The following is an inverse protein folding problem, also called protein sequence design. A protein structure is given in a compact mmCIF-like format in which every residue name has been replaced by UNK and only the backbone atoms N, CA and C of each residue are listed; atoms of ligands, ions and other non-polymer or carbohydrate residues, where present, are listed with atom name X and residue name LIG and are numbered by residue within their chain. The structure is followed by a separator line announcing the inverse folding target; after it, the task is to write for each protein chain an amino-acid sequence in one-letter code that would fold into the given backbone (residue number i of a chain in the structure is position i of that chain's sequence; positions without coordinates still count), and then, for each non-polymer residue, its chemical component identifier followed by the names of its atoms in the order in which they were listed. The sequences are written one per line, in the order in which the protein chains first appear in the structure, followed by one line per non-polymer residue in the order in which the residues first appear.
data_IF_481357771879
#
_entry.id   IF_481357771879
#
_cell.length_a   1.000
_cell.length_b   1.000
_cell.length_c   1.000
_cell.angle_alpha   90.00
_cell.angle_beta   90.00
_cell.angle_gamma   90.00
#
_symmetry.space_group_name_H-M   'P 1'
#
loop_
_entity.id
_entity.type
_entity.pdbx_description
1 polymer ?
#
# COMPACT_ATOMS: atom_id res chain seq x y z
N UNK A 1 11.99 -43.41 14.79
CA UNK A 1 11.80 -43.48 15.90
C UNK A 1 10.72 -44.04 16.69
N UNK A 2 10.43 -44.67 17.47
CA UNK A 2 8.91 -45.38 17.81
C UNK A 2 8.50 -44.40 19.00
N UNK A 3 7.05 -43.83 18.56
CA UNK A 3 6.57 -43.16 19.72
C UNK A 3 5.37 -44.35 20.09
N UNK A 4 5.24 -44.29 21.56
CA UNK A 4 4.30 -44.29 22.42
C UNK A 4 2.95 -44.22 22.74
N UNK A 5 2.11 -44.73 22.77
CA UNK A 5 0.73 -44.02 22.78
C UNK A 5 0.17 -43.87 24.18
N UNK A 6 0.21 -42.69 24.35
CA UNK A 6 0.35 -42.05 25.90
C UNK A 6 1.32 -40.87 25.81
N UNK A 7 2.63 -41.05 24.69
CA UNK A 7 3.46 -40.46 25.44
C UNK A 7 3.34 -38.82 25.25
N UNK A 8 3.60 -37.86 25.44
CA UNK A 8 3.92 -36.36 25.33
C UNK A 8 4.49 -36.21 24.44
N UNK A 9 4.31 -35.29 23.58
CA UNK A 9 5.04 -34.69 22.40
C UNK A 9 4.71 -33.26 22.19
N UNK A 10 5.91 -32.22 21.84
CA UNK A 10 5.67 -31.38 21.02
C UNK A 10 6.11 -30.75 19.62
N UNK A 11 5.21 -29.97 18.79
CA UNK A 11 5.38 -30.06 17.79
C UNK A 11 6.70 -29.28 17.48
N UNK A 12 7.45 -29.40 16.66
CA UNK A 12 8.75 -29.09 15.99
C UNK A 12 8.69 -27.78 15.03
N UNK A 13 7.74 -28.56 14.15
CA UNK A 13 7.57 -28.13 12.41
C UNK A 13 6.05 -28.88 11.89
N UNK A 14 5.56 -28.28 10.94
CA UNK A 14 4.37 -28.87 10.20
C UNK A 14 4.73 -28.05 8.97
N UNK A 15 4.37 -28.80 8.16
CA UNK A 15 4.01 -28.37 6.74
C UNK A 15 2.69 -27.89 6.20
N UNK A 16 1.90 -28.13 6.54
CA UNK A 16 0.59 -27.86 7.36
C UNK A 16 -0.08 -26.17 6.64
N UNK A 17 -0.28 -25.30 5.76
CA UNK A 17 -0.79 -24.42 5.97
C UNK A 17 -2.04 -24.09 6.87
N UNK A 18 -3.02 -25.28 6.96
CA UNK A 18 -4.46 -24.72 7.15
C UNK A 18 -4.30 -25.76 8.62
N UNK A 19 -2.91 -25.27 9.40
CA UNK A 19 -3.07 -25.74 11.10
C UNK A 19 -3.19 -24.65 11.37
N UNK A 20 -3.49 -24.22 12.86
CA UNK A 20 -3.48 -23.56 13.74
C UNK A 20 -2.36 -23.74 14.46
N UNK A 21 -1.93 -25.00 14.61
CA UNK A 21 -0.42 -25.03 15.39
C UNK A 21 0.40 -24.90 15.38
N UNK A 22 1.64 -24.37 16.52
CA UNK A 22 2.76 -23.98 16.21
C UNK A 22 3.90 -23.94 17.02
N UNK A 23 4.57 -24.42 16.60
CA UNK A 23 5.73 -24.86 16.92
C UNK A 23 6.36 -24.69 18.18
N UNK A 24 6.25 -25.59 19.41
CA UNK A 24 6.10 -25.44 20.63
C UNK A 24 5.03 -25.83 21.44
N UNK A 25 3.76 -26.44 20.89
CA UNK A 25 2.60 -26.52 20.86
C UNK A 25 2.79 -27.95 21.77
N UNK A 26 1.70 -28.93 22.96
CA UNK A 26 2.19 -29.94 23.02
C UNK A 26 1.02 -30.60 23.06
N UNK A 27 1.02 -32.21 22.66
CA UNK A 27 0.02 -32.87 22.76
C UNK A 27 0.25 -34.29 23.26
N UNK A 28 -0.71 -35.32 23.09
CA UNK A 28 -0.81 -36.76 23.72
C UNK A 28 -0.75 -37.78 22.29
N UNK A 29 0.30 -38.52 22.23
CA UNK A 29 0.18 -39.67 20.81
C UNK A 29 -1.31 -40.14 21.53
N UNK A 30 -1.95 -40.45 20.36
CA UNK A 30 -3.01 -41.69 20.51
C UNK A 30 -2.18 -42.78 19.72
N UNK A 31 -1.87 -42.66 18.60
CA UNK A 31 -1.53 -43.70 17.70
C UNK A 31 -0.48 -43.14 16.64
N UNK A 32 0.73 -44.19 16.88
CA UNK A 32 1.49 -44.44 15.44
C UNK A 32 1.53 -45.19 14.90
N UNK A 33 0.95 -45.24 13.30
CA UNK A 33 0.90 -45.96 12.51
C UNK A 33 2.45 -46.09 11.63
N UNK A 34 3.35 -46.99 12.09
CA UNK A 34 4.60 -47.25 12.04
C UNK A 34 4.76 -48.13 9.85
N UNK A 35 3.90 -48.38 9.53
CA UNK A 35 3.73 -48.46 8.14
C UNK A 35 3.39 -47.36 7.27
N UNK A 36 3.00 -46.15 7.79
CA UNK A 36 2.59 -44.90 6.91
C UNK A 36 3.74 -44.19 7.69
N UNK A 37 4.42 -43.88 8.66
CA UNK A 37 4.74 -43.00 9.28
C UNK A 37 4.33 -42.11 9.90
N UNK A 38 2.93 -42.13 10.46
CA UNK A 38 2.04 -41.15 10.64
C UNK A 38 1.55 -41.24 11.77
N UNK A 39 1.45 -40.09 12.77
CA UNK A 39 1.77 -40.43 14.22
C UNK A 39 -0.40 -39.30 14.32
N UNK A 40 -1.08 -40.03 14.96
CA UNK A 40 -2.02 -39.28 15.87
C UNK A 40 -2.13 -39.00 17.13
N UNK A 41 -2.49 -37.84 16.69
CA UNK A 41 -2.02 -36.41 18.50
C UNK A 41 -3.23 -36.18 18.50
N UNK A 42 -3.42 -36.09 19.86
CA UNK A 42 -4.60 -35.31 20.48
C UNK A 42 -3.99 -33.79 21.20
N UNK A 43 -4.00 -32.56 20.56
CA UNK A 43 -3.01 -31.45 20.82
C UNK A 43 -3.83 -30.58 22.11
N UNK A 44 -3.21 -30.14 22.90
CA UNK A 44 -4.00 -29.65 23.83
C UNK A 44 -4.68 -28.75 23.64
N UNK A 45 -4.59 -27.99 22.62
CA UNK A 45 -5.23 -26.92 22.02
C UNK A 45 -6.61 -27.69 21.41
N UNK A 46 -7.31 -28.41 22.07
CA UNK A 46 -8.10 -29.48 21.36
C UNK A 46 -7.87 -30.04 19.71
N UNK A 47 -6.88 -29.74 18.75
CA UNK A 47 -6.90 -30.26 18.05
C UNK A 47 -6.71 -31.52 17.88
N UNK A 48 -7.18 -32.44 16.83
CA UNK A 48 -6.92 -33.49 16.32
C UNK A 48 -5.98 -34.13 15.29
N UNK A 49 -4.97 -33.20 14.81
CA UNK A 49 -4.48 -33.55 13.67
C UNK A 49 -2.79 -34.59 13.84
N UNK A 50 -2.99 -35.18 13.04
CA UNK A 50 -1.88 -36.25 12.91
C UNK A 50 -0.84 -35.89 11.68
N UNK A 51 0.55 -36.20 12.27
CA UNK A 51 1.92 -35.45 11.68
C UNK A 51 2.39 -36.76 10.77
N UNK A 52 2.69 -36.19 9.56
CA UNK A 52 3.59 -37.39 9.24
C UNK A 52 4.55 -36.94 9.08
N UNK A 53 5.64 -37.99 9.56
CA UNK A 53 6.80 -38.04 9.62
C UNK A 53 7.79 -38.19 8.09
N UNK A 54 7.44 -38.46 7.23
CA UNK A 54 7.65 -38.54 6.22
C UNK A 54 7.98 -37.47 5.26
N UNK A 55 6.45 -36.59 5.48
CA UNK A 55 6.15 -35.47 4.64
C UNK A 55 6.70 -34.05 5.50
N UNK A 56 7.57 -34.05 6.12
CA UNK A 56 8.38 -32.88 6.83
C UNK A 56 7.76 -32.75 7.89
N UNK A 57 6.85 -32.84 8.83
CA UNK A 57 6.28 -32.80 9.63
C UNK A 57 7.32 -33.35 11.12
N UNK A 58 8.03 -32.66 12.34
CA UNK A 58 8.32 -32.82 12.96
C UNK A 58 7.90 -32.20 14.54
N UNK A 59 8.19 -33.78 14.85
CA UNK A 59 8.01 -33.39 16.68
C UNK A 59 8.62 -34.16 17.75
N UNK A 60 8.68 -33.85 18.89
CA UNK A 60 10.03 -34.45 19.81
C UNK A 60 9.51 -34.73 21.13
N UNK A 61 9.82 -35.54 22.08
CA UNK A 61 9.17 -35.93 22.85
C UNK A 61 9.63 -35.06 24.18
N UNK A 62 8.27 -34.89 25.00
CA UNK A 62 8.59 -33.88 26.14
C UNK A 62 8.92 -34.75 27.14
N UNK A 63 10.23 -34.63 27.60
CA UNK A 63 11.04 -35.19 28.72
C UNK A 63 10.62 -34.31 30.23
N UNK A 64 9.51 -35.22 30.72
CA UNK A 64 8.85 -34.80 32.28
C UNK A 64 10.55 -35.08 32.84
N UNK A 65 11.17 -34.39 33.01
CA UNK A 65 12.01 -34.62 34.42
C UNK A 65 12.27 -33.11 34.54
N UNK A 66 11.33 -33.01 35.92
CA UNK A 66 11.12 -31.76 36.20
C UNK A 66 12.85 -30.91 36.56
N UNK A 67 12.91 -29.72 35.75
CA UNK A 67 13.62 -29.09 35.94
C UNK A 67 14.38 -27.93 36.81
N UNK A 68 15.69 -28.18 37.10
CA UNK A 68 15.88 -27.59 38.35
C UNK A 68 15.02 -26.37 38.27
N UNK A 69 14.60 -25.59 39.02
CA UNK A 69 13.56 -24.54 39.40
C UNK A 69 14.38 -23.07 39.49
N UNK A 70 14.80 -22.61 38.14
CA UNK A 70 15.11 -21.41 38.38
C UNK A 70 16.11 -21.07 36.92
N UNK A 71 16.22 -22.06 35.95
CA UNK A 71 17.18 -21.83 34.68
C UNK A 71 16.72 -21.51 33.44
N UNK A 72 16.10 -22.42 32.63
CA UNK A 72 15.96 -22.93 31.37
C UNK A 72 14.63 -21.77 31.07
N UNK A 73 13.60 -21.69 31.71
CA UNK A 73 12.77 -20.70 31.52
C UNK A 73 12.91 -19.10 31.65
N UNK A 74 14.02 -19.02 32.70
CA UNK A 74 14.57 -17.18 32.50
C UNK A 74 15.38 -17.29 31.44
N UNK A 75 16.03 -18.45 30.97
CA UNK A 75 16.84 -18.36 29.65
C UNK A 75 15.80 -18.07 28.33
N UNK A 76 15.31 -18.93 28.25
CA UNK A 76 14.36 -18.79 26.94
C UNK A 76 13.73 -17.45 27.01
N UNK A 77 12.78 -16.74 28.11
CA UNK A 77 12.45 -15.75 28.32
C UNK A 77 13.70 -14.16 27.92
N UNK A 78 14.74 -14.80 28.58
CA UNK A 78 15.94 -14.54 28.35
C UNK A 78 16.24 -14.05 26.45
N UNK A 79 16.15 -15.32 26.17
CA UNK A 79 16.59 -15.03 24.45
C UNK A 79 15.33 -14.72 23.70
N UNK A 80 14.55 -15.17 24.48
CA UNK A 80 13.16 -14.31 23.35
C UNK A 80 12.91 -12.52 23.26
N UNK A 81 13.36 -12.26 24.65
CA UNK A 81 13.62 -10.63 24.89
C UNK A 81 14.90 -10.34 23.98
N UNK A 82 16.23 -11.35 23.87
CA UNK A 82 17.13 -10.73 23.15
C UNK A 82 16.58 -11.09 21.75
N UNK A 83 15.96 -11.90 21.37
CA UNK A 83 15.51 -11.61 19.69
C UNK A 83 14.47 -10.67 19.75
N UNK A 84 13.66 -10.60 20.44
CA UNK A 84 13.02 -8.98 20.13
C UNK A 84 13.36 -7.54 20.28
N UNK A 85 14.69 -7.77 20.57
CA UNK A 85 15.72 -6.42 20.65
C UNK A 85 16.29 -6.49 19.24
N UNK A 86 16.72 -7.67 19.05
CA UNK A 86 17.48 -7.73 17.79
C UNK A 86 16.45 -7.33 16.51
N UNK A 87 14.80 -7.65 16.45
CA UNK A 87 14.40 -7.24 15.33
C UNK A 87 14.02 -5.63 15.91
N UNK A 88 13.62 -5.12 17.07
CA UNK A 88 13.47 -3.53 17.33
C UNK A 88 14.63 -2.82 16.58
N UNK A 89 15.63 -3.57 16.95
CA UNK A 89 17.12 -2.47 16.39
C UNK A 89 17.39 -3.00 14.87
N UNK A 90 16.60 -3.89 14.23
CA UNK A 90 16.51 -4.38 12.83
C UNK A 90 15.98 -3.16 12.31
N UNK A 91 14.37 -2.94 12.73
CA UNK A 91 13.14 -2.09 12.64
C UNK A 91 13.95 -0.71 12.44
N UNK A 92 14.61 -0.41 13.23
CA UNK A 92 14.76 1.26 13.24
C UNK A 92 16.24 1.20 12.51
N UNK A 93 17.05 0.48 12.45
CA UNK A 93 18.39 0.18 11.22
C UNK A 93 17.95 0.86 9.33
N UNK A 94 16.73 -0.46 9.43
CA UNK A 94 16.08 -0.84 8.06
C UNK A 94 15.20 1.11 8.06
N UNK A 95 14.61 1.86 9.10
CA UNK A 95 13.86 2.50 9.08
C UNK A 95 14.60 4.09 8.07
N UNK A 96 15.75 4.13 9.22
CA UNK A 96 17.00 5.07 8.93
C UNK A 96 17.89 4.64 7.77
N UNK A 97 17.81 3.47 7.35
CA UNK A 97 18.13 3.35 5.80
C UNK A 97 17.51 4.33 5.20
N UNK A 98 16.38 3.55 5.08
CA UNK A 98 15.44 4.54 4.21
C UNK A 98 15.39 5.69 3.96
N UNK A 99 15.63 6.29 5.15
CA UNK A 99 15.38 8.00 5.58
C UNK A 99 16.26 8.58 4.27
N UNK A 100 17.45 7.71 4.33
CA UNK A 100 18.85 8.20 3.84
C UNK A 100 19.29 7.52 2.44
N UNK A 101 18.37 6.26 2.00
CA UNK A 101 18.44 6.11 0.83
C UNK A 101 16.97 7.89 0.23
N UNK A 102 16.49 8.02 0.57
CA UNK A 102 15.46 8.86 0.17
C UNK A 102 15.89 10.44 -0.30
N UNK A 103 16.75 10.52 0.49
CA UNK A 103 17.76 12.13 0.65
C UNK A 103 18.39 12.07 -1.04
N UNK A 104 18.69 11.09 -1.22
CA UNK A 104 19.50 11.21 -2.22
C UNK A 104 18.91 10.57 -3.59
N UNK A 105 17.43 9.62 -3.31
CA UNK A 105 16.65 9.07 -4.33
C UNK A 105 15.59 9.99 -4.76
N UNK A 106 14.60 10.67 -3.93
CA UNK A 106 13.42 11.34 -3.86
C UNK A 106 13.49 12.54 -3.32
N UNK A 107 14.53 12.55 -2.23
CA UNK A 107 14.55 14.13 -1.63
C UNK A 107 15.23 14.88 -2.02
N UNK A 108 15.52 15.92 -1.52
CA UNK A 108 16.21 16.89 -1.84
C UNK A 108 17.61 17.35 -2.40
N UNK A 109 18.07 16.26 -2.16
CA UNK A 109 19.28 15.73 -3.19
C UNK A 109 19.10 14.76 -4.60
N UNK A 110 18.04 14.82 -4.84
CA UNK A 110 17.73 13.99 -6.01
C UNK A 110 17.44 15.04 -7.21
N UNK A 111 18.19 14.30 -8.64
CA UNK A 111 18.33 15.03 -9.30
C UNK A 111 16.72 14.70 -9.99
N UNK A 112 16.45 15.80 -10.97
CA UNK A 112 15.16 15.52 -11.76
C UNK A 112 13.81 15.67 -11.29
N UNK A 113 12.81 14.88 -11.47
CA UNK A 113 11.23 14.49 -10.89
C UNK A 113 11.22 13.57 -10.18
N UNK A 114 11.60 14.13 -8.65
CA UNK A 114 11.26 13.48 -7.60
C UNK A 114 9.78 12.72 -7.32
N UNK A 115 8.94 13.67 -7.73
CA UNK A 115 7.09 12.47 -8.02
C UNK A 115 7.31 11.51 -8.77
N UNK A 116 7.56 11.35 -10.38
CA UNK A 116 8.06 10.85 -11.57
C UNK A 116 8.71 9.48 -10.54
N UNK A 117 10.07 9.56 -9.94
CA UNK A 117 10.87 8.70 -9.35
C UNK A 117 10.11 7.96 -8.25
N UNK A 118 8.93 8.57 -7.26
CA UNK A 118 8.91 7.80 -6.28
C UNK A 118 7.56 7.18 -6.92
N UNK A 119 6.64 7.82 -8.15
CA UNK A 119 5.47 6.61 -8.54
C UNK A 119 6.37 5.36 -8.95
N UNK A 120 7.37 5.37 -10.00
CA UNK A 120 8.12 4.27 -10.60
C UNK A 120 8.20 3.32 -9.28
N UNK A 121 9.10 3.58 -8.46
CA UNK A 121 9.54 3.11 -7.17
C UNK A 121 8.31 2.08 -7.12
N UNK A 122 7.20 2.84 -6.36
CA UNK A 122 5.74 2.12 -5.94
C UNK A 122 5.23 1.18 -6.52
N UNK A 123 5.40 1.83 -7.87
CA UNK A 123 4.78 0.74 -9.17
C UNK A 123 5.81 -0.37 -8.87
N UNK A 124 6.99 -0.48 -8.83
CA UNK A 124 7.97 -1.62 -8.99
C UNK A 124 7.85 -2.41 -7.93
N UNK A 125 7.41 -1.95 -6.82
CA UNK A 125 7.71 -2.72 -5.72
C UNK A 125 5.96 -3.84 -5.65
N UNK A 126 5.39 -2.98 -5.70
CA UNK A 126 3.72 -3.44 -6.09
C UNK A 126 3.78 -4.70 -6.70
N UNK A 127 4.58 -4.55 -8.11
CA UNK A 127 4.63 -5.56 -9.20
C UNK A 127 5.75 -6.55 -8.67
N UNK A 128 6.58 -6.40 -7.67
CA UNK A 128 7.77 -6.88 -7.09
C UNK A 128 8.79 -7.24 -8.23
N UNK A 129 9.35 -6.00 -8.28
CA UNK A 129 10.07 -5.85 -9.74
C UNK A 129 11.62 -5.94 -9.43
N UNK A 130 12.30 -7.29 -9.56
CA UNK A 130 13.30 -7.40 -9.07
C UNK A 130 14.62 -6.33 -9.11
N UNK A 131 14.49 -5.51 -10.14
CA UNK A 131 15.22 -4.59 -10.44
C UNK A 131 15.12 -3.10 -9.29
N UNK A 132 13.48 -2.87 -9.09
CA UNK A 132 13.64 -1.75 -8.10
C UNK A 132 13.65 -2.44 -6.72
N UNK A 133 13.66 -3.67 -6.40
CA UNK A 133 13.51 -4.76 -5.04
C UNK A 133 14.97 -4.42 -4.74
N UNK A 134 16.05 -4.77 -5.73
CA UNK A 134 17.79 -5.01 -5.35
C UNK A 134 17.99 -3.33 -5.77
N UNK A 135 17.44 -2.25 -5.81
CA UNK A 135 17.99 -1.21 -5.51
C UNK A 135 17.54 -0.51 -4.39
N UNK A 136 16.46 -1.16 -3.56
CA UNK A 136 15.88 -0.78 -1.79
C UNK A 136 17.21 -0.75 -1.45
N UNK A 137 17.55 -0.10 0.25
CA UNK A 137 18.27 -0.73 0.93
C UNK A 137 17.97 -1.90 1.51
N UNK A 138 18.96 -2.85 1.34
CA UNK A 138 18.97 -4.10 2.22
C UNK A 138 19.76 -4.19 2.77
N UNK A 139 19.65 -5.51 3.65
CA UNK A 139 20.84 -5.59 4.41
C UNK A 139 22.25 -5.95 4.05
N UNK A 140 23.26 -5.30 3.45
CA UNK A 140 24.67 -5.97 2.62
C UNK A 140 25.60 -6.16 3.76
N UNK A 141 25.44 -8.18 3.63
CA UNK A 141 26.44 -8.50 4.43
C UNK A 141 27.44 -9.34 3.22
N UNK A 142 27.90 -8.54 2.49
CA UNK A 142 28.92 -9.01 0.92
C UNK A 142 30.44 -8.96 1.94
N UNK A 143 30.86 -10.42 2.21
CA UNK A 143 32.24 -10.34 2.72
C UNK A 143 32.44 -10.58 4.50
N UNK A 144 31.41 -9.72 5.07
CA UNK A 144 32.31 -10.21 6.55
C UNK A 144 31.59 -11.49 6.90
N UNK A 145 32.24 -11.93 8.07
CA UNK A 145 31.82 -13.08 8.72
C UNK A 145 31.25 -12.30 10.02
N UNK A 146 29.99 -13.53 10.15
CA UNK A 146 28.97 -13.31 11.02
C UNK A 146 29.66 -12.52 12.07
N UNK A 147 30.85 -13.67 12.40
CA UNK A 147 31.49 -12.92 13.61
C UNK A 147 32.06 -11.38 13.89
N UNK A 148 31.72 -10.99 13.03
CA UNK A 148 32.78 -9.35 12.77
C UNK A 148 31.92 -7.72 12.96
N UNK A 149 30.87 -8.58 12.25
CA UNK A 149 29.60 -7.35 12.30
C UNK A 149 28.15 -8.04 13.45
N UNK A 150 28.47 -9.08 14.06
CA UNK A 150 27.04 -9.69 14.36
C UNK A 150 27.37 -9.20 15.93
N UNK A 151 28.70 -9.06 16.39
CA UNK A 151 28.52 -9.00 17.79
C UNK A 151 28.70 -7.66 18.58
N UNK A 152 28.80 -6.74 17.60
CA UNK A 152 28.59 -5.61 17.93
C UNK A 152 27.06 -5.06 17.45
N UNK A 153 26.25 -5.81 16.56
CA UNK A 153 24.82 -5.23 16.47
C UNK A 153 24.01 -5.89 17.94
N UNK A 154 24.53 -7.23 18.44
CA UNK A 154 23.80 -8.17 19.26
C UNK A 154 24.09 -6.70 20.96
N UNK A 155 25.79 -6.20 20.84
CA UNK A 155 25.85 -5.52 22.23
C UNK A 155 25.07 -4.77 21.57
N UNK A 156 24.93 -3.87 20.74
CA UNK A 156 23.79 -2.14 20.24
C UNK A 156 22.32 -3.10 20.86
N UNK A 157 22.04 -3.79 20.39
CA UNK A 157 20.68 -4.11 20.75
C UNK A 157 20.28 -4.52 22.00
N UNK A 158 21.21 -5.61 22.52
CA UNK A 158 20.86 -5.85 24.22
C UNK A 158 21.35 -5.69 25.25
N UNK A 159 22.71 -4.96 24.91
CA UNK A 159 23.34 -3.89 26.22
C UNK A 159 24.51 -4.96 26.48
N UNK A 160 24.22 -6.20 25.43
CA UNK A 160 24.90 -7.49 26.42
C UNK A 160 26.42 -7.79 25.26
N UNK A 161 27.31 -7.43 25.80
CA UNK A 161 29.00 -7.81 25.02
C UNK A 161 28.98 -9.38 25.40
N UNK A 162 28.91 -9.77 26.34
CA UNK A 162 29.38 -10.88 26.62
C UNK A 162 28.61 -11.75 26.44
N UNK A 163 27.28 -11.71 26.37
CA UNK A 163 26.16 -12.64 25.60
C UNK A 163 26.27 -13.21 24.81
N UNK A 164 26.80 -12.86 23.49
CA UNK A 164 27.31 -13.00 22.27
C UNK A 164 28.14 -13.90 21.97
N UNK A 165 29.40 -13.93 23.10
CA UNK A 165 30.42 -14.45 22.77
C UNK A 165 29.74 -15.90 24.02
N UNK A 166 28.89 -16.24 24.53
CA UNK A 166 28.62 -17.42 25.13
C UNK A 166 27.46 -18.13 24.16
N UNK A 167 27.15 -17.65 23.03
CA UNK A 167 26.17 -18.09 22.38
C UNK A 167 26.51 -19.49 21.20
N UNK A 168 26.19 -20.39 21.09
CA UNK A 168 26.47 -21.41 20.06
C UNK A 168 26.19 -20.53 18.61
N UNK A 169 26.84 -21.38 17.59
CA UNK A 169 26.33 -20.88 16.46
C UNK A 169 24.64 -20.57 15.67
N UNK A 170 24.22 -21.61 15.76
CA UNK A 170 22.35 -21.27 15.78
C UNK A 170 22.17 -20.06 16.76
N UNK A 171 21.93 -20.03 17.90
CA UNK A 171 21.44 -18.75 18.37
C UNK A 171 22.16 -17.37 17.56
N UNK A 172 23.15 -17.63 17.21
CA UNK A 172 24.01 -16.48 16.72
C UNK A 172 23.19 -16.27 15.32
N UNK A 173 23.10 -16.92 14.26
CA UNK A 173 22.67 -17.04 13.58
C UNK A 173 20.94 -16.93 13.39
N UNK A 174 20.52 -17.37 14.34
CA UNK A 174 18.52 -16.64 14.61
C UNK A 174 18.81 -15.18 15.03
N UNK A 175 19.20 -15.15 15.63
CA UNK A 175 19.37 -13.61 16.18
C UNK A 175 20.04 -12.57 15.00
N UNK A 176 20.82 -12.98 14.09
CA UNK A 176 21.31 -11.79 12.89
C UNK A 176 19.96 -12.35 11.95
N UNK A 177 19.77 -13.67 12.05
CA UNK A 177 18.14 -13.51 10.89
C UNK A 177 17.31 -12.81 11.32
N UNK A 178 16.66 -13.04 12.46
CA UNK A 178 16.09 -12.05 12.92
C UNK A 178 16.12 -10.66 12.97
N UNK A 179 17.04 -10.07 12.95
CA UNK A 179 17.55 -8.77 12.79
C UNK A 179 17.15 -8.33 11.37
N UNK A 180 18.31 -8.99 10.16
CA UNK A 180 18.13 -8.46 9.06
C UNK A 180 16.33 -8.81 8.47
N UNK A 181 15.37 -10.04 8.70
CA UNK A 181 14.89 -10.01 8.17
C UNK A 181 13.45 -8.95 8.16
N UNK A 182 13.74 -8.09 9.80
CA UNK A 182 13.36 -7.02 10.41
C UNK A 182 13.39 -5.81 9.84
N UNK A 183 14.80 -5.20 9.51
CA UNK A 183 15.43 -4.52 8.54
C UNK A 183 14.79 -4.44 7.47
N UNK A 184 14.99 -5.41 6.54
CA UNK A 184 14.71 -5.39 4.65
C UNK A 184 13.16 -5.05 4.91
N UNK A 185 12.35 -5.76 6.09
CA UNK A 185 10.95 -5.18 6.08
C UNK A 185 10.56 -3.88 6.71
N UNK A 186 11.45 -3.47 7.31
CA UNK A 186 11.41 -2.12 7.55
C UNK A 186 11.96 -0.94 6.52
N UNK A 187 12.76 -1.59 6.22
CA UNK A 187 13.50 -0.37 4.79
C UNK A 187 12.43 -0.31 3.34
N UNK A 188 12.12 -1.54 3.18
CA UNK A 188 10.66 -1.59 2.28
C UNK A 188 9.69 -0.73 2.90
N UNK A 189 9.30 -0.99 3.69
CA UNK A 189 7.71 0.00 4.11
C UNK A 189 7.66 1.32 4.52
N UNK A 190 9.57 1.45 4.98
CA UNK A 190 9.32 2.94 4.91
C UNK A 190 9.72 3.62 3.78
N UNK A 191 10.49 2.80 2.71
CA UNK A 191 10.44 3.84 1.52
C UNK A 191 9.07 3.40 0.65
N UNK A 192 8.14 2.52 1.03
CA UNK A 192 7.30 2.98 -0.07
C UNK A 192 6.30 3.89 0.72
N UNK A 193 6.11 4.00 1.99
CA UNK A 193 5.91 5.47 3.01
C UNK A 193 6.67 6.87 2.59
N UNK A 194 7.67 6.94 2.03
CA UNK A 194 8.54 8.36 1.98
C UNK A 194 8.07 8.74 0.56
N UNK A 195 7.81 7.27 -0.53
CA UNK A 195 7.30 7.52 -2.51
C UNK A 195 5.93 7.62 -1.99
N UNK A 196 5.26 7.14 -1.28
CA UNK A 196 3.65 8.06 -1.22
C UNK A 196 3.64 9.79 -0.43
N UNK A 197 4.63 9.31 0.39
CA UNK A 197 4.91 11.25 0.67
C UNK A 197 5.06 12.07 -0.27
N UNK A 198 5.91 11.53 -0.95
CA UNK A 198 6.85 12.43 -2.70
C UNK A 198 6.06 12.22 -3.76
N UNK A 199 5.16 11.36 -3.65
CA UNK A 199 4.25 11.43 -5.35
C UNK A 199 2.80 11.90 -4.36
N UNK A 200 2.59 12.11 -3.51
CA UNK A 200 1.54 12.80 -3.38
C UNK A 200 1.19 13.96 -4.11
N UNK A 201 -0.05 14.68 -4.34
CA UNK A 201 0.14 15.88 -4.59
C UNK A 201 -0.41 16.79 -3.77
N UNK A 202 -0.70 16.27 -2.18
CA UNK A 202 -0.96 17.17 -1.06
C UNK A 202 0.11 16.96 0.03
N UNK A 203 1.10 16.37 -0.41
CA UNK A 203 2.20 16.12 0.86
C UNK A 203 1.87 15.15 2.05
N UNK A 204 0.43 14.47 1.97
CA UNK A 204 0.18 13.31 2.56
C UNK A 204 -0.30 12.31 2.36
N UNK A 205 -0.49 11.18 3.03
CA UNK A 205 -1.16 9.66 2.12
C UNK A 205 -2.45 9.89 1.95
N UNK A 206 -2.74 9.75 0.95
CA UNK A 206 -4.13 9.30 0.21
C UNK A 206 -4.60 8.62 -0.64
N UNK A 207 -3.58 7.27 -0.23
CA UNK A 207 -4.03 5.85 -0.54
C UNK A 207 -5.24 5.43 0.43
N UNK A 208 -6.00 5.81 0.95
CA UNK A 208 -7.31 4.97 1.36
C UNK A 208 -8.24 5.25 0.59
N UNK A 209 -8.17 6.45 -0.36
CA UNK A 209 -8.94 7.03 -1.25
C UNK A 209 -8.69 6.15 -2.77
N UNK A 210 -7.91 6.12 -2.92
CA UNK A 210 -7.89 4.81 -3.79
C UNK A 210 -9.17 4.47 -4.86
N UNK A 211 -9.45 4.65 -6.17
CA UNK A 211 -10.94 4.36 -6.66
C UNK A 211 -11.36 3.03 -6.26
N UNK A 212 -10.58 1.72 -6.14
CA UNK A 212 -10.92 0.62 -6.00
C UNK A 212 -11.25 0.59 -4.29
N UNK A 213 -11.28 1.43 -3.77
CA UNK A 213 -11.84 1.38 -2.15
C UNK A 213 -13.04 2.29 -1.50
N UNK A 214 -13.20 3.38 -2.69
CA UNK A 214 -14.31 4.22 -2.96
C UNK A 214 -15.58 3.48 -2.57
N UNK A 215 -16.72 3.61 -2.39
CA UNK A 215 -18.16 3.42 -2.18
C UNK A 215 -18.85 4.61 -2.55
N UNK A 216 -20.17 4.16 -2.80
CA UNK A 216 -20.89 5.14 -2.14
C UNK A 216 -21.45 5.37 -1.10
N UNK A 217 -21.29 6.71 -0.66
CA UNK A 217 -21.19 7.54 0.60
C UNK A 217 -20.01 8.04 0.69
N UNK A 218 -19.12 7.63 0.03
CA UNK A 218 -17.70 7.95 0.33
C UNK A 218 -16.90 9.24 -0.11
N UNK A 219 -16.42 9.47 0.61
CA UNK A 219 -15.37 10.97 -0.36
C UNK A 219 -14.44 10.05 -0.91
N UNK A 220 -13.98 10.72 -2.73
CA UNK A 220 -13.25 10.30 -3.19
C UNK A 220 -12.69 11.58 -4.61
N UNK A 221 -11.66 10.99 -4.80
CA UNK A 221 -11.34 11.94 -5.94
C UNK A 221 -11.64 11.69 -7.16
N UNK A 222 -12.11 12.92 -8.51
CA UNK A 222 -12.85 12.45 -9.45
C UNK A 222 -12.39 13.40 -10.32
N UNK A 223 -12.47 12.38 -11.84
CA UNK A 223 -11.54 13.30 -12.70
C UNK A 223 -12.76 13.26 -13.93
N UNK A 224 -12.77 13.75 -15.39
CA UNK A 224 -13.31 13.83 -16.31
C UNK A 224 -12.40 13.85 -17.24
N UNK A 225 -12.76 12.41 -18.26
CA UNK A 225 -12.13 12.22 -19.21
C UNK A 225 -11.00 13.21 -19.87
N UNK A 226 -11.34 14.62 -20.43
CA UNK A 226 -10.81 15.79 -20.59
C UNK A 226 -9.05 16.22 -20.16
N UNK A 227 -9.65 15.30 -18.64
CA UNK A 227 -8.15 15.76 -17.95
C UNK A 227 -7.27 14.71 -18.27
N UNK A 228 -7.73 14.18 -18.82
CA UNK A 228 -6.51 12.76 -19.38
C UNK A 228 -5.07 13.02 -20.39
N UNK A 229 -4.10 13.06 -19.79
CA UNK A 229 -3.22 13.03 -20.48
C UNK A 229 -2.09 12.19 -20.72
N UNK A 230 -1.31 11.98 -21.21
CA UNK A 230 -0.02 10.87 -21.48
C UNK A 230 1.30 11.51 -20.52
N UNK A 231 1.24 10.81 -20.15
CA UNK A 231 2.81 11.20 -18.86
C UNK A 231 4.05 11.11 -19.53
N UNK A 232 4.93 11.77 -18.92
CA UNK A 232 6.08 11.40 -19.23
C UNK A 232 6.51 9.52 -19.30
N UNK A 233 6.13 9.00 -18.45
CA UNK A 233 6.19 7.40 -18.33
C UNK A 233 5.49 6.87 -19.57
N UNK A 234 4.33 7.48 -20.48
CA UNK A 234 3.83 7.08 -21.38
C UNK A 234 2.56 6.03 -20.20
N UNK A 235 2.02 6.42 -18.85
CA UNK A 235 0.80 5.86 -17.87
C UNK A 235 0.17 7.35 -17.73
N UNK A 236 -1.00 6.91 -17.66
CA UNK A 236 -2.71 7.74 -17.66
C UNK A 236 -1.80 8.72 -16.60
N UNK A 237 -2.28 10.40 -17.08
CA UNK A 237 -1.91 11.38 -16.07
C UNK A 237 -3.36 11.90 -15.94
N UNK A 238 -3.57 12.52 -14.75
CA UNK A 238 -4.74 13.58 -14.87
C UNK A 238 -4.43 14.54 -13.97
N UNK A 239 -4.78 15.90 -14.75
CA UNK A 239 -3.99 17.18 -15.18
C UNK A 239 -4.56 17.98 -13.36
N UNK A 240 -6.18 17.24 -13.23
CA UNK A 240 -7.08 17.61 -12.27
C UNK A 240 -7.87 16.50 -11.78
N UNK A 241 -7.74 16.17 -10.31
CA UNK A 241 -9.07 15.49 -9.47
C UNK A 241 -10.07 16.78 -8.79
N UNK A 242 -10.69 16.30 -8.37
CA UNK A 242 -12.02 17.32 -7.84
C UNK A 242 -12.47 16.21 -6.91
N UNK A 243 -12.36 16.61 -5.53
CA UNK A 243 -12.58 16.03 -4.28
C UNK A 243 -14.16 16.24 -4.42
N UNK A 244 -15.19 15.05 -3.65
CA UNK A 244 -16.70 14.63 -4.04
C UNK A 244 -16.74 13.43 -3.48
N UNK A 245 -18.26 13.49 -2.87
CA UNK A 245 -18.90 12.00 -2.17
C UNK A 245 -19.25 11.42 -3.35
N UNK A 246 -19.48 10.15 -3.46
CA UNK A 246 -19.74 9.36 -4.37
C UNK A 246 -20.94 9.06 -4.20
N UNK A 247 -22.38 9.32 -4.75
CA UNK A 247 -23.59 9.30 -4.70
C UNK A 247 -24.57 8.22 -5.52
N UNK A 248 -24.09 7.79 -6.54
CA UNK A 248 -24.70 6.77 -7.80
C UNK A 248 -23.46 6.50 -8.60
N UNK A 249 -23.46 5.53 -9.63
CA UNK A 249 -23.61 5.90 -10.87
C UNK A 249 -24.82 5.19 -11.45
N UNK A 250 -24.17 6.41 -12.87
CA UNK A 250 -25.01 6.77 -13.85
C UNK A 250 -23.83 5.45 -15.36
N UNK A 251 -24.60 4.63 -16.20
CA UNK A 251 -24.16 3.95 -17.29
C UNK A 251 -22.75 3.84 -16.99
N UNK A 252 -22.44 3.72 -15.61
CA UNK A 252 -21.11 3.33 -14.95
C UNK A 252 -19.62 4.44 -14.70
N UNK A 253 -20.42 5.57 -15.18
CA UNK A 253 -19.89 6.04 -14.45
C UNK A 253 -20.26 7.27 -13.58
N UNK A 254 -19.23 7.81 -12.39
CA UNK A 254 -19.55 8.43 -11.13
C UNK A 254 -20.46 9.49 -11.26
N UNK A 255 -21.25 9.56 -10.44
CA UNK A 255 -22.21 10.94 -10.09
C UNK A 255 -21.95 10.99 -8.59
N UNK A 256 -21.40 12.34 -8.52
CA UNK A 256 -20.79 12.79 -6.99
C UNK A 256 -21.76 14.19 -6.48
N UNK A 257 -21.40 14.46 -5.35
CA UNK A 257 -21.76 15.74 -4.75
C UNK A 257 -20.83 16.23 -4.25
N UNK A 258 -20.25 17.57 -4.89
CA UNK A 258 -19.59 18.14 -4.36
C UNK A 258 -19.82 19.79 -3.91
N UNK A 259 -18.37 20.77 -2.87
CA UNK A 259 -18.75 21.59 -2.59
C UNK A 259 -18.46 23.04 -4.20
N UNK A 260 -19.28 24.14 -3.42
CA UNK A 260 -19.23 25.35 -4.66
C UNK A 260 -18.06 25.66 -5.03
N UNK A 261 -16.77 25.70 -4.15
CA UNK A 261 -15.45 25.82 -4.93
C UNK A 261 -15.22 24.71 -6.22
N UNK A 262 -15.63 23.12 -5.27
CA UNK A 262 -14.54 21.91 -6.28
C UNK A 262 -15.76 22.78 -7.71
N UNK A 263 -16.94 22.87 -7.39
CA UNK A 263 -18.12 22.81 -8.45
C UNK A 263 -17.49 24.27 -9.68
N UNK A 264 -16.74 25.53 -9.02
CA UNK A 264 -16.02 26.52 -9.82
C UNK A 264 -15.21 26.18 -10.13
N UNK A 265 -14.34 25.54 -9.73
CA UNK A 265 -12.81 24.57 -9.95
C UNK A 265 -13.51 23.62 -11.20
N UNK A 266 -14.47 23.17 -11.40
CA UNK A 266 -14.82 22.48 -12.55
C UNK A 266 -15.27 22.89 -13.80
N UNK A 267 -15.93 24.05 -13.56
CA UNK A 267 -16.30 24.65 -14.45
C UNK A 267 -15.09 25.92 -15.49
N UNK A 268 -13.89 26.58 -14.36
CA UNK A 268 -12.53 26.80 -14.49
C UNK A 268 -11.93 25.82 -15.30
N UNK A 269 -11.88 24.37 -14.66
CA UNK A 269 -11.01 23.63 -15.79
C UNK A 269 -11.65 23.46 -17.23
N UNK A 270 -12.76 22.92 -17.12
CA UNK A 270 -13.89 23.01 -18.59
C UNK A 270 -13.24 23.67 -19.77
N UNK A 271 -13.32 25.02 -19.08
CA UNK A 271 -13.21 26.77 -20.09
C UNK A 271 -11.91 26.30 -20.00
N UNK A 272 -10.86 26.14 -19.41
CA UNK A 272 -9.18 25.91 -19.74
C UNK A 272 -9.00 25.21 -21.11
N UNK A 273 -10.16 23.98 -21.37
CA UNK A 273 -10.09 23.11 -22.16
C UNK A 273 -10.47 23.62 -23.07
N UNK A 274 -11.68 23.96 -23.35
CA UNK A 274 -11.98 24.79 -24.98
C UNK A 274 -10.93 25.75 -25.36
N UNK A 275 -10.26 26.56 -24.22
CA UNK A 275 -9.37 27.48 -24.58
C UNK A 275 -8.16 26.94 -25.10
N UNK A 276 -8.13 25.76 -24.72
CA UNK A 276 -6.63 25.08 -25.45
C UNK A 276 -7.20 24.37 -26.08
N UNK A 277 -8.10 23.92 -26.58
CA UNK A 277 -8.66 23.43 -28.18
C UNK A 277 -9.09 24.20 -29.46
N UNK A 278 -9.11 25.44 -28.73
CA UNK A 278 -9.61 26.69 -29.75
C UNK A 278 -8.23 27.35 -30.42
N UNK A 279 -7.50 27.37 -29.33
CA UNK A 279 -5.89 27.60 -29.88
C UNK A 279 -5.73 26.40 -30.68
N UNK A 280 -5.31 25.18 -30.38
CA UNK A 280 -5.26 24.05 -31.38
C UNK A 280 -5.94 24.23 -33.14
N UNK A 281 -6.96 24.69 -32.98
CA UNK A 281 -7.82 24.90 -33.84
C UNK A 281 -7.25 25.88 -34.95
N UNK A 282 -7.24 27.27 -33.99
CA UNK A 282 -6.55 28.14 -34.32
C UNK A 282 -5.25 27.81 -35.71
N UNK A 283 -4.04 27.45 -34.63
CA UNK A 283 -3.16 26.89 -35.10
C UNK A 283 -3.42 25.83 -36.06
N UNK A 284 -4.38 25.18 -36.60
CA UNK A 284 -4.72 24.45 -37.86
C UNK A 284 -4.93 25.21 -38.53
N UNK A 285 -5.10 26.96 -38.52
CA UNK A 285 -5.57 27.54 -39.79
C UNK A 285 -7.15 27.63 -39.63
N UNK A 286 -8.04 27.16 -38.73
CA UNK A 286 -9.42 27.35 -38.96
C UNK A 286 -9.72 28.91 -38.72
N UNK A 287 -10.39 29.29 -39.58
CA UNK A 287 -11.25 31.26 -39.57
C UNK A 287 -11.82 31.70 -38.08
N UNK A 288 -11.28 32.63 -37.75
CA UNK A 288 -11.78 32.96 -36.46
C UNK A 288 -13.30 32.96 -36.27
N UNK A 289 -14.19 33.36 -37.11
CA UNK A 289 -15.77 33.03 -37.04
C UNK A 289 -15.96 32.22 -37.02
N UNK A 290 -15.05 30.73 -37.05
CA UNK A 290 -15.64 29.02 -37.11
C UNK A 290 -15.47 28.66 -36.18
N UNK A 291 -14.79 29.44 -35.28
CA UNK A 291 -13.57 28.63 -33.84
C UNK A 291 -14.82 28.49 -32.95
N UNK A 292 -15.47 29.50 -32.40
CA UNK A 292 -16.59 29.14 -31.04
C UNK A 292 -17.62 27.99 -31.88
N UNK A 293 -18.13 28.24 -33.32
CA UNK A 293 -18.68 26.93 -33.09
C UNK A 293 -18.19 25.54 -34.00
N UNK A 294 -17.04 25.74 -33.96
CA UNK A 294 -16.83 24.04 -33.74
C UNK A 294 -16.24 23.64 -32.54
N UNK A 295 -15.45 24.80 -31.42
CA UNK A 295 -15.40 24.01 -29.78
C UNK A 295 -16.78 23.82 -29.42
N UNK A 296 -17.69 24.72 -29.60
CA UNK A 296 -19.66 24.20 -29.17
C UNK A 296 -19.73 22.51 -29.87
N UNK A 297 -19.66 22.39 -31.09
CA UNK A 297 -19.51 21.17 -31.77
C UNK A 297 -19.30 19.90 -30.95
N UNK A 298 -18.29 20.29 -30.27
CA UNK A 298 -17.32 19.45 -29.10
C UNK A 298 -17.31 19.23 -27.98
N UNK A 299 -17.02 20.20 -27.53
CA UNK A 299 -17.18 20.24 -26.38
C UNK A 299 -18.49 21.47 -25.92
N UNK A 300 -19.20 20.70 -24.52
CA UNK A 300 -19.94 21.83 -23.84
C UNK A 300 -19.36 22.98 -23.50
N UNK A 301 -20.69 24.04 -22.93
CA UNK A 301 -20.07 24.92 -23.02
C UNK A 301 -20.71 25.22 -21.30
N UNK A 302 -19.82 25.09 -20.16
CA UNK A 302 -20.12 25.10 -18.88
C UNK A 302 -20.20 27.07 -18.63
N UNK A 303 -20.39 26.96 -17.77
CA UNK A 303 -20.60 28.64 -16.95
C UNK A 303 -21.69 28.66 -15.65
N UNK A 304 -21.91 29.76 -15.11
CA UNK A 304 -22.32 30.10 -13.75
C UNK A 304 -23.01 31.21 -14.19
N UNK A 305 -24.61 30.54 -13.66
CA UNK A 305 -26.15 31.52 -13.81
C UNK A 305 -26.02 31.97 -12.38
N UNK A 306 -25.70 32.66 -11.79
CA UNK A 306 -25.87 33.36 -10.22
C UNK A 306 -25.09 31.48 -9.28
N UNK A 307 -25.94 31.23 -9.09
CA UNK A 307 -25.64 29.80 -8.15
C UNK A 307 -25.73 28.49 -8.82
N UNK A 308 -26.54 28.86 -10.17
CA UNK A 308 -26.77 27.52 -11.28
C UNK A 308 -25.61 27.40 -12.00
N UNK A 309 -25.36 25.97 -12.37
CA UNK A 309 -24.44 25.72 -13.46
C UNK A 309 -24.93 25.21 -14.44
N UNK A 310 -24.53 26.23 -15.30
CA UNK A 310 -25.54 26.23 -17.11
C UNK A 310 -24.73 25.58 -17.88
N UNK A 311 -25.05 24.24 -17.93
CA UNK A 311 -24.29 23.07 -19.28
C UNK A 311 -24.75 23.54 -20.51
N UNK A 312 -24.21 23.96 -21.61
CA UNK A 312 -24.94 24.49 -22.69
C UNK A 312 -24.56 23.33 -24.15
N UNK A 313 -25.09 22.39 -24.34
CA UNK A 313 -24.85 21.36 -25.20
C UNK A 313 -26.04 21.50 -26.96
N UNK A 314 -26.33 22.77 -26.64
CA UNK A 314 -26.96 22.76 -27.92
C UNK A 314 -26.42 22.28 -29.06
N UNK A 315 -25.67 23.05 -28.85
CA UNK A 315 -24.44 22.70 -30.66
C UNK A 315 -23.59 21.59 -30.35
N UNK A 316 -23.18 20.88 -29.27
CA UNK A 316 -22.75 19.15 -28.83
C UNK A 316 -24.00 18.25 -29.58
N UNK A 317 -25.07 18.09 -29.18
CA UNK A 317 -26.11 17.54 -29.53
C UNK A 317 -27.46 17.86 -30.44
N UNK A 318 -27.08 19.11 -31.16
CA UNK A 318 -27.87 19.21 -32.02
C UNK A 318 -29.34 19.33 -31.91
N UNK A 319 -29.89 19.53 -30.78
CA UNK A 319 -30.85 19.67 -30.17
C UNK A 319 -30.75 21.07 -29.07
N UNK A 320 -32.12 22.07 -29.87
CA UNK A 320 -31.49 23.51 -29.46
C UNK A 320 -32.69 23.20 -27.62
N UNK A 321 -33.05 22.62 -27.18
CA UNK A 321 -33.60 22.14 -25.90
C UNK A 321 -32.62 21.61 -24.97
N UNK A 322 -31.22 21.32 -25.21
CA UNK A 322 -30.14 20.31 -24.85
C UNK A 322 -29.43 21.69 -23.64
N UNK A 323 -29.67 22.18 -22.56
CA UNK A 323 -29.52 23.31 -21.86
C UNK A 323 -30.05 21.94 -20.70
N UNK A 324 -28.57 22.21 -19.46
CA UNK A 324 -28.31 21.21 -18.22
C UNK A 324 -28.49 22.23 -17.65
N UNK A 325 -28.98 22.07 -16.57
CA UNK A 325 -29.38 23.42 -14.81
C UNK A 325 -29.09 22.69 -13.64
N UNK A 326 -27.81 23.03 -13.25
CA UNK A 326 -27.58 22.49 -11.79
C UNK A 326 -27.44 23.16 -11.28
N UNK A 327 -29.02 23.18 -10.23
CA UNK A 327 -28.96 23.48 -8.63
C UNK A 327 -28.42 23.48 -7.99
N UNK A 328 -27.69 24.05 -6.60
CA UNK A 328 -27.10 23.71 -5.72
C UNK A 328 -28.42 22.69 -4.60
N UNK A 329 -27.99 22.16 -3.68
CA UNK A 329 -29.09 21.10 -2.92
C UNK A 329 -29.34 22.06 -1.64
N UNK A 330 -29.84 21.83 -0.52
CA UNK A 330 -30.28 22.55 0.18
C UNK A 330 -29.05 22.77 1.72
N UNK A 331 -27.65 21.73 1.19
CA UNK A 331 -27.02 22.21 1.87
C UNK A 331 -25.66 23.27 1.20
N UNK A 332 -26.11 23.71 -0.08
CA UNK A 332 -25.02 24.26 -1.16
C UNK A 332 -24.12 23.27 -1.90
N UNK A 333 -24.59 22.11 -1.41
CA UNK A 333 -23.14 21.02 -2.60
C UNK A 333 -24.14 20.80 -4.18
N UNK A 334 -23.50 20.69 -4.74
CA UNK A 334 -23.51 20.54 -6.65
C UNK A 334 -23.57 18.85 -6.91
N UNK A 335 -24.66 18.26 -6.85
CA UNK A 335 -24.62 16.44 -8.04
C UNK A 335 -24.07 17.09 -9.03
N UNK A 336 -22.83 16.84 -9.43
CA UNK A 336 -22.40 16.74 -10.90
C UNK A 336 -22.46 15.09 -11.65
N UNK A 337 -23.45 15.41 -13.02
CA UNK A 337 -24.06 14.33 -12.89
C UNK A 337 -23.37 13.61 -14.47
N UNK A 338 -22.96 12.43 -14.83
CA UNK A 338 -22.96 11.79 -16.19
C UNK A 338 -24.38 11.92 -17.09
N UNK A 339 -24.26 12.96 -18.50
CA UNK A 339 -24.94 12.79 -19.43
C UNK A 339 -24.08 13.36 -20.59
N UNK A 340 -23.50 14.19 -20.60
CA UNK A 340 -22.55 14.67 -21.61
C UNK A 340 -20.94 14.47 -21.17
N UNK A 341 -20.37 14.24 -20.02
CA UNK A 341 -19.57 13.99 -19.01
C UNK A 341 -19.09 12.69 -18.33
N UNK A 342 -18.57 12.06 -18.97
CA UNK A 342 -17.73 10.98 -17.95
C UNK A 342 -16.28 10.81 -17.10
N UNK A 343 -17.39 10.63 -15.82
CA UNK A 343 -16.82 10.96 -14.77
C UNK A 343 -16.34 9.62 -13.78
N UNK A 344 -15.14 9.81 -13.76
CA UNK A 344 -14.07 8.43 -12.74
C UNK A 344 -14.04 8.86 -11.51
N UNK A 345 -14.16 7.90 -10.98
CA UNK A 345 -13.09 7.77 -9.38
C UNK A 345 -11.61 7.32 -9.94
N UNK A 346 -10.51 8.36 -9.38
CA UNK A 346 -8.69 8.12 -10.00
C UNK A 346 -8.36 8.01 -8.87
N UNK A 347 -7.42 7.37 -9.25
CA UNK A 347 -6.27 7.51 -7.96
C UNK A 347 -5.70 8.97 -7.43
N UNK A 348 -5.73 9.11 -6.86
CA UNK A 348 -5.12 11.04 -6.05
C UNK A 348 -3.73 10.70 -6.70
N UNK A 349 -2.66 9.91 -6.52
CA UNK A 349 -1.85 9.68 -6.94
C UNK A 349 -1.55 9.66 -8.58
N UNK A 350 -2.44 9.42 -9.63
CA UNK A 350 -2.47 10.00 -10.82
C UNK A 350 -2.82 11.50 -10.91
N UNK A 351 -2.79 12.28 -10.05
CA UNK A 351 -3.32 13.34 -9.92
C UNK A 351 -2.18 14.44 -10.06
N UNK A 352 -2.07 15.37 -10.71
CA UNK A 352 -1.33 16.49 -10.78
C UNK A 352 -1.76 17.55 -9.93
N UNK A 353 -2.82 17.58 -9.24
CA UNK A 353 -3.49 18.78 -8.69
C UNK A 353 -4.61 18.33 -8.49
N UNK A 354 -5.17 17.97 -6.81
CA UNK A 354 -6.51 18.24 -6.75
C UNK A 354 -7.17 19.29 -5.98
N UNK A 355 -8.03 19.56 -6.07
CA UNK A 355 -8.78 20.26 -5.61
C UNK A 355 -10.35 19.86 -4.53
N UNK A 356 -10.14 20.61 -3.96
CA UNK A 356 -11.24 20.16 -2.76
C UNK A 356 -10.57 19.69 -1.16
N UNK A 357 -11.44 19.68 -0.36
CA UNK A 357 -10.50 19.21 1.21
C UNK A 357 -10.79 17.54 1.22
N UNK A 358 -9.36 17.00 0.72
CA UNK A 358 -9.64 15.42 1.32
C UNK A 358 -10.09 15.23 3.12
N UNK A 359 -10.73 13.95 2.85
CA UNK A 359 -10.82 13.69 4.31
C UNK A 359 -9.31 13.36 5.07
N UNK A 360 -9.00 13.28 6.36
CA UNK A 360 -7.77 12.80 6.85
C UNK A 360 -8.12 11.11 7.30
N UNK A 361 -7.46 10.37 7.15
CA UNK A 361 -7.34 9.05 6.91
C UNK A 361 -8.32 8.52 8.39
N UNK A 362 -8.17 9.19 9.70
CA UNK A 362 -9.32 9.50 10.68
C UNK A 362 -10.69 9.13 10.31
N UNK A 363 -11.19 10.00 9.20
CA UNK A 363 -12.24 10.19 9.08
C UNK A 363 -13.32 9.75 7.85
N UNK A 364 -12.56 8.86 7.33
CA UNK A 364 -12.78 7.80 6.12
C UNK A 364 -13.46 7.08 6.61
#
# INVERSE_FOLDING_TARGET
MIYQTGQRVALVHTSDPYTRLRPGDTGTVRRHDQRQNIIEVTWDSGSILSMCLDDGDRIAPVTTTPPPTGGLVAEATGWAAALQRMRAAGIEAGRTAAEWWAQDTIGARAGGDTRLAARRILVGVEDGDPAVLDALPHFTSVGESVDTSGWELFADATGDVTGWFGLRIQPRDEAMTVYRDAFDTAATDRVAELCHLAASPTGRDVSHLHPDRVRIGDVGVFSGEWARTTGPDGGDRIAVGFVGTLIDHWNGWAVFSCTREVAEAIVADQQRYRDQHRHSLRDKGVPEDELDRRVDAVLTNLSFDGDVIVADQRALSDDPEAIERIAPDGDGRYVVMGRSWCWEAVDPYACDRIVGDLPDPDQA
#
